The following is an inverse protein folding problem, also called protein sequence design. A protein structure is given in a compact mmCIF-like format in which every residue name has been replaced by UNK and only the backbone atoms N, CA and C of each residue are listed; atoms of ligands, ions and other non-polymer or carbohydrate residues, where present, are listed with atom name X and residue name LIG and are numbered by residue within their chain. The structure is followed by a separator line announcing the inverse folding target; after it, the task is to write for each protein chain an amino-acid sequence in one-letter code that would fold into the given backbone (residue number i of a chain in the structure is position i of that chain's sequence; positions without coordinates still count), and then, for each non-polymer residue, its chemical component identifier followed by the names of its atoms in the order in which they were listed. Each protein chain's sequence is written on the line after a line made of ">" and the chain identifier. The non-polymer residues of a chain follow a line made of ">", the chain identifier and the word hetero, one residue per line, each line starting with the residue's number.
data_IF_858176320228
#
_entry.id   IF_858176320228
#
_cell.length_a   1.000
_cell.length_b   1.000
_cell.length_c   1.000
_cell.angle_alpha   90.00
_cell.angle_beta   90.00
_cell.angle_gamma   90.00
#
_symmetry.space_group_name_H-M   'P 1'
#
loop_
_entity.id
_entity.type
_entity.pdbx_description
1 polymer ?
#
# COMPACT_ATOMS: atom_id res chain seq x y z
N UNK A 1 -40.72 -48.09 59.32
CA UNK A 1 -40.11 -46.71 59.52
C UNK A 1 -39.53 -45.98 58.40
N UNK A 2 -40.20 -44.88 58.25
CA UNK A 2 -40.26 -44.24 56.84
C UNK A 2 -38.53 -43.36 56.62
N UNK A 3 -37.77 -43.78 56.03
CA UNK A 3 -36.36 -43.13 55.50
C UNK A 3 -36.93 -41.56 55.06
N UNK A 4 -36.45 -40.60 55.55
CA UNK A 4 -36.49 -38.94 54.84
C UNK A 4 -35.16 -39.02 54.36
N UNK A 5 -34.93 -38.87 53.09
CA UNK A 5 -33.93 -38.59 52.68
C UNK A 5 -33.76 -36.78 52.77
N UNK A 6 -32.78 -35.72 52.73
CA UNK A 6 -32.59 -34.60 52.82
C UNK A 6 -31.95 -34.43 51.85
N UNK A 7 -32.05 -33.57 51.03
CA UNK A 7 -31.95 -33.34 49.68
C UNK A 7 -31.37 -32.06 49.83
N UNK A 8 -29.57 -32.01 49.86
CA UNK A 8 -28.83 -30.97 49.59
C UNK A 8 -28.92 -30.69 48.12
N UNK A 9 -28.99 -29.38 48.27
CA UNK A 9 -28.30 -28.16 46.80
C UNK A 9 -26.98 -27.79 47.18
N UNK A 10 -26.11 -28.36 46.38
CA UNK A 10 -25.11 -27.59 46.03
C UNK A 10 -25.63 -26.36 45.18
N UNK A 11 -24.88 -25.06 45.38
CA UNK A 11 -25.13 -23.93 43.93
C UNK A 11 -24.10 -24.58 43.04
N UNK A 12 -23.84 -25.04 42.25
CA UNK A 12 -23.59 -25.02 40.65
C UNK A 12 -23.03 -23.63 40.55
N UNK A 13 -22.00 -23.10 40.88
CA UNK A 13 -21.38 -21.88 40.42
C UNK A 13 -20.83 -21.78 39.05
N UNK A 14 -21.31 -21.87 37.98
CA UNK A 14 -20.84 -22.05 36.04
C UNK A 14 -19.43 -20.48 36.57
N UNK A 15 -18.73 -20.65 36.33
CA UNK A 15 -17.47 -19.76 36.06
C UNK A 15 -17.77 -19.15 34.76
N UNK A 16 -18.28 -17.42 34.33
CA UNK A 16 -18.45 -17.21 33.32
C UNK A 16 -16.74 -16.98 33.07
N UNK A 17 -16.76 -17.68 31.29
CA UNK A 17 -15.82 -17.54 30.69
C UNK A 17 -15.73 -16.29 30.19
N UNK A 18 -15.08 -15.08 30.82
CA UNK A 18 -14.39 -14.14 30.30
C UNK A 18 -13.55 -14.09 28.78
N UNK A 19 -14.23 -14.39 27.73
CA UNK A 19 -13.24 -14.17 26.50
C UNK A 19 -13.12 -12.81 26.17
N UNK A 20 -11.82 -13.10 26.73
CA UNK A 20 -10.84 -11.76 26.54
C UNK A 20 -10.57 -11.57 25.15
N UNK A 21 -11.38 -11.11 24.25
CA UNK A 21 -10.68 -10.66 22.84
C UNK A 21 -9.72 -9.75 22.68
N UNK A 22 -8.48 -10.76 22.40
CA UNK A 22 -7.12 -10.12 22.20
C UNK A 22 -7.39 -9.09 21.12
N UNK A 23 -6.97 -7.84 21.91
CA UNK A 23 -6.85 -6.73 20.80
C UNK A 23 -5.77 -6.94 20.05
N UNK A 24 -5.78 -7.50 18.57
CA UNK A 24 -4.26 -7.48 17.86
C UNK A 24 -4.05 -5.93 17.91
N UNK A 25 -2.97 -5.70 18.02
CA UNK A 25 -2.16 -4.37 17.34
C UNK A 25 -2.07 -4.40 15.71
N UNK A 26 -2.47 -3.42 15.40
CA UNK A 26 -2.73 -3.08 13.78
C UNK A 26 -2.16 -2.49 13.40
N UNK A 27 -1.73 -2.47 12.09
CA UNK A 27 -0.82 -1.35 11.23
C UNK A 27 -0.35 -1.88 9.87
N UNK A 28 -0.39 -0.88 8.73
CA UNK A 28 0.07 -1.13 7.64
C UNK A 28 1.46 0.05 7.00
N UNK A 29 2.00 -0.23 6.28
CA UNK A 29 2.97 0.67 5.17
C UNK A 29 1.75 1.18 4.57
N UNK A 30 1.66 2.54 4.79
CA UNK A 30 1.10 3.47 3.94
C UNK A 30 1.59 4.41 2.72
N UNK A 31 2.95 3.92 3.03
CA UNK A 31 3.53 4.97 1.77
C UNK A 31 5.32 4.31 1.60
N UNK A 32 5.89 3.76 0.97
CA UNK A 32 5.04 3.14 -0.48
C UNK A 32 4.08 2.32 -0.03
N UNK A 33 2.38 2.04 -0.86
CA UNK A 33 1.54 1.19 -0.52
C UNK A 33 1.75 -0.33 -0.42
N UNK A 34 2.05 -0.88 1.00
CA UNK A 34 1.52 -2.28 0.77
C UNK A 34 0.82 -2.84 -0.07
N UNK A 35 1.09 -4.13 -0.11
CA UNK A 35 0.99 -5.41 -1.40
C UNK A 35 -0.86 -5.74 -0.55
N UNK A 36 -0.82 -5.89 0.47
CA UNK A 36 -2.33 -6.30 1.43
C UNK A 36 -3.19 -4.92 1.24
N UNK A 37 -2.46 -3.60 1.07
CA UNK A 37 -3.20 -2.35 0.90
C UNK A 37 -3.55 -1.82 -0.37
N UNK A 38 -2.80 -2.00 -1.53
CA UNK A 38 -2.59 -1.90 -2.66
C UNK A 38 -4.30 -2.95 -3.11
N UNK A 39 -4.10 -4.49 -2.46
CA UNK A 39 -5.34 -5.02 -2.45
C UNK A 39 -6.35 -5.20 -1.99
N UNK A 40 -6.42 -4.16 -1.01
CA UNK A 40 -7.55 -3.71 -0.49
C UNK A 40 -8.10 -2.74 -1.43
N UNK A 41 -6.98 -2.00 -1.73
CA UNK A 41 -7.87 -0.64 -2.70
C UNK A 41 -7.89 -1.36 -4.16
N UNK A 42 -7.89 -2.74 -4.66
CA UNK A 42 -8.28 -2.91 -6.06
C UNK A 42 -7.20 -2.90 -7.10
N UNK A 43 -5.82 -2.41 -6.58
CA UNK A 43 -5.12 -1.99 -8.00
C UNK A 43 -4.67 -3.18 -8.14
N UNK A 44 -4.21 -3.99 -7.23
CA UNK A 44 -3.46 -5.42 -7.51
C UNK A 44 -4.10 -6.57 -7.73
N UNK A 45 -5.01 -6.64 -8.64
CA UNK A 45 -5.95 -7.36 -9.62
C UNK A 45 -5.52 -9.00 -8.80
N UNK A 46 -4.53 -9.27 -8.59
CA UNK A 46 -3.90 -10.49 -8.54
C UNK A 46 -4.87 -11.36 -6.49
N UNK A 47 -5.30 -10.38 -6.49
CA UNK A 47 -5.69 -10.97 -4.56
C UNK A 47 -6.88 -11.47 -4.53
N UNK A 48 -7.66 -11.84 -5.88
CA UNK A 48 -8.82 -12.78 -6.14
C UNK A 48 -10.16 -11.88 -5.90
N UNK A 49 -10.37 -11.15 -4.57
CA UNK A 49 -11.71 -10.63 -3.71
C UNK A 49 -10.78 -9.68 -2.82
N UNK A 50 -10.77 -8.35 -3.22
CA UNK A 50 -10.33 -6.89 -2.59
C UNK A 50 -11.16 -7.02 -1.07
N UNK A 51 -12.47 -7.78 -1.01
CA UNK A 51 -13.15 -7.13 0.09
C UNK A 51 -12.60 -8.30 1.32
N UNK A 52 -11.89 -9.44 0.73
CA UNK A 52 -11.03 -10.12 1.79
C UNK A 52 -9.71 -9.25 2.36
N UNK A 53 -9.78 -8.28 1.85
CA UNK A 53 -8.30 -7.25 2.54
C UNK A 53 -9.32 -6.23 3.23
N UNK A 54 -10.78 -6.25 3.09
CA UNK A 54 -11.07 -5.05 3.74
C UNK A 54 -11.23 -5.11 5.20
N UNK A 55 -10.51 -6.77 5.83
CA UNK A 55 -10.96 -7.16 7.38
C UNK A 55 -9.15 -6.57 8.00
N UNK A 56 -9.73 -6.04 8.99
CA UNK A 56 -8.02 -6.20 9.69
C UNK A 56 -7.13 -6.84 10.03
N UNK A 57 -7.44 -8.19 9.79
CA UNK A 57 -6.65 -9.33 10.34
C UNK A 57 -5.31 -9.42 9.45
N UNK A 58 -5.22 -8.94 8.02
CA UNK A 58 -4.35 -8.88 7.22
C UNK A 58 -3.25 -7.65 7.62
N UNK A 59 -3.61 -7.22 8.81
CA UNK A 59 -2.75 -5.75 9.02
C UNK A 59 -2.40 -6.17 10.66
N UNK A 60 -2.84 -6.91 11.45
CA UNK A 60 -2.73 -7.57 12.74
C UNK A 60 -1.51 -8.13 12.76
N UNK A 61 -1.03 -7.61 13.96
CA UNK A 61 0.17 -8.59 14.88
C UNK A 61 0.37 -9.97 15.01
N UNK A 62 0.99 -10.54 14.44
CA UNK A 62 1.07 -12.10 14.32
C UNK A 62 2.04 -12.69 15.25
N UNK A 63 2.10 -14.23 15.38
CA UNK A 63 3.40 -14.67 16.58
C UNK A 63 4.29 -15.37 15.38
N UNK A 64 4.80 -14.68 14.35
CA UNK A 64 5.91 -14.46 13.91
C UNK A 64 6.99 -13.64 14.26
N UNK A 65 8.13 -13.76 14.77
CA UNK A 65 9.21 -12.90 15.09
C UNK A 65 10.43 -12.86 13.71
N UNK A 66 10.65 -11.52 13.09
CA UNK A 66 11.06 -11.58 12.34
C UNK A 66 10.34 -11.85 11.06
N UNK A 67 10.26 -13.25 10.68
CA UNK A 67 9.76 -13.74 8.95
C UNK A 67 9.13 -15.04 9.48
N UNK A 68 7.83 -14.59 8.90
CA UNK A 68 6.91 -15.97 8.48
C UNK A 68 7.39 -17.02 7.68
N UNK A 69 7.30 -18.09 8.31
CA UNK A 69 7.80 -19.43 7.08
C UNK A 69 7.70 -18.96 5.88
N UNK A 70 8.58 -19.66 5.55
CA UNK A 70 9.30 -19.51 4.00
C UNK A 70 7.63 -19.72 3.33
N UNK A 71 8.35 -19.07 1.96
CA UNK A 71 6.50 -19.13 0.85
C UNK A 71 5.11 -19.00 1.52
N UNK A 72 5.28 -17.95 2.86
CA UNK A 72 4.14 -17.06 3.61
C UNK A 72 4.80 -15.78 4.04
N UNK A 73 5.52 -15.34 3.86
CA UNK A 73 5.98 -13.96 4.09
C UNK A 73 5.19 -12.60 3.79
N UNK A 74 4.79 -12.63 2.50
CA UNK A 74 3.49 -11.93 1.93
C UNK A 74 2.08 -12.04 3.41
N UNK A 75 1.60 -13.18 3.16
CA UNK A 75 0.00 -13.68 3.70
C UNK A 75 0.58 -13.42 5.32
N UNK A 76 1.66 -13.46 5.92
CA UNK A 76 1.70 -13.97 6.87
C UNK A 76 1.37 -14.96 7.79
N UNK A 77 1.65 -16.35 6.90
CA UNK A 77 0.90 -17.69 7.28
C UNK A 77 -0.43 -17.73 7.43
N UNK A 78 -1.38 -16.48 7.20
CA UNK A 78 -2.64 -16.30 7.62
C UNK A 78 -3.44 -17.09 6.05
N UNK A 79 -4.13 -18.12 5.95
CA UNK A 79 -4.80 -18.80 5.01
C UNK A 79 -5.30 -18.48 4.07
N UNK A 80 -6.27 -17.48 4.73
CA UNK A 80 -7.00 -16.47 4.05
C UNK A 80 -6.52 -15.85 2.81
N UNK A 81 -4.96 -15.36 2.94
CA UNK A 81 -4.46 -14.18 2.27
C UNK A 81 -3.44 -14.73 1.74
N UNK A 82 -3.33 -16.29 0.96
CA UNK A 82 -2.45 -17.03 0.65
C UNK A 82 -1.92 -16.42 -0.74
N UNK A 83 -3.05 -16.03 -1.50
CA UNK A 83 -3.19 -15.17 -3.07
C UNK A 83 -1.70 -14.14 -2.62
N UNK A 84 -1.43 -13.29 -1.63
CA UNK A 84 -0.37 -12.69 -1.63
C UNK A 84 1.07 -13.30 -1.69
N UNK A 85 1.74 -14.35 -1.40
CA UNK A 85 2.23 -14.81 -1.51
C UNK A 85 3.11 -15.75 -3.12
N UNK A 86 2.04 -15.37 -3.95
CA UNK A 86 2.45 -15.73 -5.71
C UNK A 86 3.24 -14.47 -5.55
N UNK A 87 4.45 -15.07 -6.49
CA UNK A 87 5.44 -13.72 -7.22
C UNK A 87 5.82 -14.52 -8.99
N UNK A 88 5.19 -13.50 -9.22
CA UNK A 88 5.89 -12.88 -10.87
C UNK A 88 5.92 -11.85 -11.24
N UNK A 89 6.64 -11.24 -12.31
CA UNK A 89 7.33 -9.72 -12.23
C UNK A 89 5.87 -9.08 -12.89
N UNK A 90 4.92 -9.61 -13.76
CA UNK A 90 3.51 -8.91 -13.85
C UNK A 90 2.90 -8.73 -12.69
N UNK A 91 2.17 -9.30 -11.79
CA UNK A 91 1.44 -9.57 -10.55
C UNK A 91 0.66 -8.67 -9.85
N UNK A 92 2.29 -7.80 -9.84
CA UNK A 92 2.32 -6.92 -8.47
C UNK A 92 2.33 -5.40 -9.15
N UNK A 93 1.60 -4.35 -8.44
CA UNK A 93 2.04 -2.84 -8.61
C UNK A 93 2.58 -2.34 -8.26
N UNK A 94 4.13 -1.89 -8.95
CA UNK A 94 4.98 -1.42 -7.89
C UNK A 94 5.41 0.13 -8.23
N UNK A 95 5.55 0.81 -6.90
CA UNK A 95 5.63 2.03 -6.78
C UNK A 95 7.68 2.56 -6.90
N UNK A 96 7.26 4.07 -8.16
CA UNK A 96 8.49 4.11 -8.39
C UNK A 96 9.14 4.95 -7.79
N UNK A 97 10.32 4.73 -6.93
CA UNK A 97 11.13 5.16 -5.94
C UNK A 97 12.32 5.56 -6.71
N UNK A 98 13.31 6.29 -5.97
CA UNK A 98 14.72 7.15 -6.08
C UNK A 98 15.69 5.94 -6.02
N UNK A 99 16.77 5.94 -6.03
CA UNK A 99 18.21 5.72 -5.38
C UNK A 99 18.44 6.40 -4.27
N UNK A 100 19.25 5.95 -3.61
CA UNK A 100 19.71 6.69 -2.19
C UNK A 100 18.44 6.64 -1.11
N UNK A 101 17.69 7.58 -0.64
CA UNK A 101 16.84 7.66 0.45
C UNK A 101 15.55 7.41 -0.06
N UNK A 102 14.87 6.34 0.77
CA UNK A 102 13.09 5.97 1.13
C UNK A 102 12.64 6.34 1.90
N UNK A 103 11.67 7.18 2.08
CA UNK A 103 10.92 6.70 2.84
C UNK A 103 9.16 6.88 3.22
N UNK A 104 9.25 5.72 4.28
CA UNK A 104 8.79 4.15 4.58
C UNK A 104 7.73 5.17 5.89
N UNK A 105 6.34 4.98 5.40
CA UNK A 105 5.26 5.65 6.52
C UNK A 105 4.35 4.39 6.43
N UNK A 106 4.34 3.90 8.15
CA UNK A 106 3.11 3.34 8.70
C UNK A 106 2.12 3.88 8.88
N UNK A 107 0.89 3.65 8.93
CA UNK A 107 -0.51 3.98 9.71
C UNK A 107 -0.68 2.34 10.68
N UNK A 108 -0.59 3.41 11.47
CA UNK A 108 -1.24 2.41 12.96
C UNK A 108 -2.55 2.22 13.16
N UNK A 109 -3.37 1.22 12.93
CA UNK A 109 -4.90 1.42 13.38
C UNK A 109 -5.09 0.82 14.60
N UNK A 110 -4.66 0.38 15.60
CA UNK A 110 -5.07 0.71 16.89
C UNK A 110 -3.25 0.60 17.95
N UNK A 111 -3.86 1.06 18.86
CA UNK A 111 -2.70 1.36 19.64
C UNK A 111 -1.82 0.62 20.06
N UNK A 112 -0.57 0.76 19.79
CA UNK A 112 0.75 -0.57 19.42
C UNK A 112 1.65 -0.05 20.32
N UNK A 113 2.59 -0.51 21.07
CA UNK A 113 3.81 -0.54 21.82
C UNK A 113 5.00 -1.06 20.83
N UNK A 114 5.33 -0.44 19.98
CA UNK A 114 6.84 -0.97 19.10
C UNK A 114 8.31 -0.59 19.65
N UNK A 115 8.63 -1.72 19.55
CA UNK A 115 10.15 -1.67 19.99
C UNK A 115 11.25 -1.79 19.35
N UNK A 116 10.93 -1.82 18.10
CA UNK A 116 11.79 -2.27 16.88
C UNK A 116 10.87 -2.01 15.37
N UNK A 117 11.41 -0.97 14.63
CA UNK A 117 11.30 -1.31 13.24
C UNK A 117 12.35 -1.71 12.18
N UNK A 118 12.37 -3.01 11.52
CA UNK A 118 13.14 -3.51 10.63
C UNK A 118 12.86 -3.41 9.21
N UNK A 119 13.92 -3.12 8.45
CA UNK A 119 13.22 -3.06 6.66
C UNK A 119 14.42 -3.81 6.07
N UNK A 120 14.01 -4.93 5.40
CA UNK A 120 14.83 -5.75 4.54
C UNK A 120 14.81 -5.39 2.98
N UNK A 121 15.41 -5.95 2.10
CA UNK A 121 15.38 -5.70 0.78
C UNK A 121 15.64 -7.00 0.38
N UNK A 122 15.07 -7.51 -1.05
CA UNK A 122 15.84 -8.41 -2.07
C UNK A 122 16.91 -8.39 -2.32
N UNK A 123 17.45 -9.39 -2.49
CA UNK A 123 19.07 -9.74 -2.65
C UNK A 123 19.27 -9.12 -4.27
N UNK A 124 19.72 -9.03 -4.61
CA UNK A 124 20.30 -8.28 -6.01
C UNK A 124 19.62 -9.54 -7.53
N UNK A 125 19.87 -10.41 -7.01
CA UNK A 125 19.64 -11.82 -7.96
C UNK A 125 18.20 -12.27 -7.94
N UNK A 126 17.50 -11.81 -6.97
CA UNK A 126 16.66 -12.24 -6.28
C UNK A 126 15.26 -12.57 -7.97
N UNK A 127 15.46 -12.05 -8.80
CA UNK A 127 14.31 -11.77 -9.57
C UNK A 127 14.74 -13.11 -10.88
N UNK A 128 16.09 -13.88 -10.75
CA UNK A 128 17.06 -14.99 -11.15
C UNK A 128 16.03 -15.86 -10.96
N UNK A 129 15.54 -15.96 -9.75
CA UNK A 129 14.54 -17.17 -9.40
C UNK A 129 13.04 -17.04 -9.60
N UNK A 130 12.72 -15.65 -10.04
CA UNK A 130 11.02 -15.76 -10.19
C UNK A 130 10.46 -16.48 -11.08
N UNK A 131 9.51 -17.14 -11.07
CA UNK A 131 8.88 -18.08 -11.87
C UNK A 131 7.25 -18.19 -11.47
N UNK A 132 6.15 -18.84 -12.15
CA UNK A 132 5.14 -18.76 -11.85
C UNK A 132 4.34 -19.65 -10.67
N UNK A 133 5.59 -20.63 -10.03
CA UNK A 133 5.58 -21.01 -9.04
C UNK A 133 6.42 -20.56 -7.74
N UNK A 134 7.31 -19.22 -7.67
CA UNK A 134 8.18 -18.72 -6.95
C UNK A 134 7.62 -18.25 -5.79
N UNK A 135 7.84 -18.01 -4.74
CA UNK A 135 7.03 -17.45 -3.31
C UNK A 135 8.22 -17.32 -2.18
N UNK A 136 8.14 -15.77 -1.66
CA UNK A 136 9.15 -15.50 -0.92
C UNK A 136 9.53 -16.14 -0.06
N UNK A 137 10.95 -16.15 0.15
CA UNK A 137 11.37 -16.66 1.41
C UNK A 137 12.23 -15.88 1.91
N UNK A 138 12.94 -16.44 3.16
CA UNK A 138 14.07 -15.78 3.92
C UNK A 138 15.28 -15.45 3.42
N UNK A 139 15.17 -16.29 2.40
CA UNK A 139 16.72 -16.07 1.36
C UNK A 139 16.38 -15.23 0.62
N UNK A 140 15.30 -14.94 -0.47
CA UNK A 140 14.91 -13.72 -1.21
C UNK A 140 15.92 -11.99 -0.47
N UNK A 141 15.71 -12.42 0.81
CA UNK A 141 16.17 -11.02 1.42
C UNK A 141 17.18 -11.18 1.56
N UNK A 142 18.00 -9.66 1.70
CA UNK A 142 19.20 -9.80 2.66
C UNK A 142 18.95 -9.45 3.85
N UNK A 143 20.29 -11.07 4.65
CA UNK A 143 20.01 -11.08 5.85
C UNK A 143 19.91 -10.29 6.61
N UNK A 144 20.58 -9.05 6.76
CA UNK A 144 20.64 -8.04 7.53
C UNK A 144 19.62 -6.82 7.20
N UNK A 145 18.78 -6.07 7.98
CA UNK A 145 17.86 -4.82 7.46
C UNK A 145 18.77 -3.51 6.97
N UNK A 146 18.19 -3.54 5.75
CA UNK A 146 19.01 -1.74 5.40
C UNK A 146 18.79 -0.54 6.20
N UNK A 147 17.42 -1.04 7.31
CA UNK A 147 17.24 0.04 8.02
C UNK A 147 16.74 -0.72 9.16
N UNK A 148 17.53 -0.06 10.79
CA UNK A 148 16.65 -0.51 12.10
C UNK A 148 16.72 0.74 12.88
N UNK A 149 14.97 0.97 12.83
CA UNK A 149 15.13 2.05 14.09
C UNK A 149 14.15 1.32 15.04
N UNK A 150 15.03 1.98 16.21
CA UNK A 150 14.35 1.60 17.72
C UNK A 150 12.93 2.35 18.25
N UNK A 151 11.97 1.59 18.39
CA UNK A 151 10.86 1.75 19.19
C UNK A 151 11.24 2.39 20.74
N UNK A 152 10.30 3.41 21.05
CA UNK A 152 10.82 3.66 22.51
C UNK A 152 9.67 2.95 23.67
N UNK A 153 8.85 1.84 23.22
CA UNK A 153 7.88 1.18 23.85
C UNK A 153 6.85 1.83 24.34
N UNK A 154 6.73 3.03 23.96
CA UNK A 154 5.54 3.55 24.06
C UNK A 154 4.43 3.38 23.05
N UNK A 155 3.31 3.56 23.52
CA UNK A 155 1.93 3.48 23.06
C UNK A 155 1.89 4.52 21.79
N UNK A 156 1.70 4.12 20.80
CA UNK A 156 1.88 4.81 19.43
C UNK A 156 0.40 4.09 18.67
N UNK A 157 -0.47 5.20 17.53
CA UNK A 157 -1.31 5.13 16.75
C UNK A 157 -1.02 6.35 15.88
N UNK A 158 -1.68 6.15 14.44
CA UNK A 158 -2.19 7.11 13.59
C UNK A 158 -0.02 6.80 13.40
N UNK A 159 -0.14 7.87 12.25
CA UNK A 159 0.55 7.63 11.11
C UNK A 159 2.40 7.89 11.89
N UNK A 160 3.53 6.86 11.23
CA UNK A 160 4.87 7.09 11.95
C UNK A 160 5.81 6.88 10.56
N UNK A 161 6.32 7.90 10.53
CA UNK A 161 7.32 8.22 8.85
C UNK A 161 9.05 7.86 9.37
N UNK A 162 9.33 6.85 8.64
CA UNK A 162 11.34 6.60 8.79
C UNK A 162 11.63 6.90 7.39
N UNK A 163 12.50 7.62 7.31
CA UNK A 163 13.97 7.92 6.55
C UNK A 163 14.98 6.72 6.26
N UNK A 164 14.92 5.72 5.45
CA UNK A 164 16.26 4.93 5.31
C UNK A 164 17.05 5.51 4.18
N UNK A 165 18.18 4.57 3.93
CA UNK A 165 18.89 4.73 2.65
C UNK A 165 18.97 3.73 2.02
N UNK A 166 18.13 3.27 1.00
CA UNK A 166 18.43 1.88 0.10
C UNK A 166 19.73 1.31 0.06
N UNK A 167 20.17 0.15 -0.41
CA UNK A 167 21.33 -0.02 -0.60
C UNK A 167 21.26 -0.12 -2.31
N UNK A 168 22.23 -0.44 -2.81
CA UNK A 168 22.63 -0.37 -4.44
C UNK A 168 21.31 -1.52 -4.76
N UNK A 169 20.71 -1.00 -5.14
CA UNK A 169 19.78 -1.80 -6.16
C UNK A 169 19.42 -0.94 -7.07
N UNK A 170 18.27 -2.04 -8.32
CA UNK A 170 17.98 -1.59 -9.62
C UNK A 170 16.67 -1.99 -9.60
N UNK A 171 15.90 -1.80 -10.42
CA UNK A 171 14.53 -2.18 -11.15
C UNK A 171 13.52 -2.69 -9.72
N UNK A 172 13.01 -3.84 -10.17
CA UNK A 172 11.64 -4.92 -9.37
C UNK A 172 12.64 -5.03 -7.71
N UNK A 173 12.06 -4.61 -6.78
CA UNK A 173 12.68 -5.21 -5.89
C UNK A 173 11.20 -5.30 -4.67
N UNK A 174 11.09 -6.29 -3.53
CA UNK A 174 10.49 -6.38 -2.51
C UNK A 174 10.88 -5.67 -1.51
N UNK A 175 10.52 -4.53 -0.53
CA UNK A 175 10.73 -4.31 0.70
C UNK A 175 9.97 -4.92 1.70
N UNK A 176 10.50 -5.55 2.51
CA UNK A 176 9.76 -6.19 3.61
C UNK A 176 10.34 -5.10 5.02
N UNK A 177 8.81 -4.98 5.65
CA UNK A 177 8.91 -4.12 6.45
C UNK A 177 7.90 -4.65 7.67
N UNK A 178 9.45 -4.75 9.21
CA UNK A 178 8.44 -5.24 9.90
C UNK A 178 8.41 -4.65 11.37
N UNK A 179 7.58 -4.18 12.32
CA UNK A 179 7.39 -3.42 13.17
C UNK A 179 6.93 -4.70 14.41
N UNK A 180 8.33 -4.84 15.05
CA UNK A 180 8.30 -5.67 16.58
C UNK A 180 7.50 -5.27 17.49
N UNK A 181 6.53 -5.92 18.42
CA UNK A 181 5.99 -5.22 19.90
C UNK A 181 6.57 -5.50 20.65
N UNK A 182 6.09 -4.88 21.71
CA UNK A 182 7.12 -5.04 23.09
C UNK A 182 5.99 -6.62 23.82
N UNK A 183 6.94 -7.54 24.15
CA UNK A 183 6.56 -8.13 24.58
C UNK A 183 5.45 -8.27 26.02
N UNK A 184 4.03 -9.25 25.33
CA UNK A 184 3.06 -9.21 26.39
C UNK A 184 3.13 -10.18 27.93
N UNK A 185 2.12 -10.35 28.49
CA UNK A 185 2.13 -10.91 29.24
C UNK A 185 2.67 -12.44 29.66
N UNK A 186 1.87 -13.14 28.21
CA UNK A 186 1.86 -14.57 27.85
C UNK A 186 3.71 -14.40 27.14
N UNK A 187 4.77 -13.25 26.78
CA UNK A 187 5.83 -14.26 26.74
C UNK A 187 5.66 -14.02 25.55
N UNK A 188 4.74 -14.07 24.36
CA UNK A 188 4.57 -14.32 23.18
C UNK A 188 4.97 -13.08 22.42
N UNK A 189 6.16 -13.25 21.48
CA UNK A 189 6.71 -11.92 20.85
C UNK A 189 5.78 -11.76 19.36
N UNK A 190 5.24 -10.89 19.23
CA UNK A 190 4.64 -10.19 18.06
C UNK A 190 5.33 -9.32 17.17
N UNK A 191 4.71 -9.27 15.86
CA UNK A 191 5.05 -8.37 15.28
C UNK A 191 4.09 -8.10 13.90
N UNK A 192 3.95 -7.15 13.62
CA UNK A 192 3.06 -6.39 12.23
C UNK A 192 4.28 -6.30 10.72
N UNK A 193 3.52 -7.04 10.00
CA UNK A 193 4.51 -7.33 8.81
C UNK A 193 4.23 -6.65 7.78
N UNK A 194 4.48 -5.93 6.55
CA UNK A 194 4.23 -5.74 5.81
C UNK A 194 5.17 -6.51 4.34
N UNK A 195 4.90 -6.38 3.37
CA UNK A 195 5.36 -6.43 1.53
C UNK A 195 5.27 -5.07 1.03
N UNK A 196 6.14 -4.63 0.32
CA UNK A 196 5.81 -3.44 -0.11
C UNK A 196 6.70 -3.65 -1.59
N UNK A 197 6.39 -3.60 -3.28
CA UNK A 197 6.78 -3.45 -4.18
C UNK A 197 6.85 -2.56 -4.74
N UNK A 198 8.48 -2.68 -5.14
CA UNK A 198 9.16 -1.09 -5.79
C UNK A 198 9.42 -1.51 -6.87
N UNK A 199 10.20 -0.54 -7.58
CA UNK A 199 10.35 -0.30 -8.92
C UNK A 199 11.60 0.42 -8.85
N UNK A 200 12.58 0.48 -8.51
CA UNK A 200 13.84 1.28 -8.03
C UNK A 200 14.91 2.16 -9.11
N UNK A 201 14.22 3.02 -9.58
CA UNK A 201 15.22 4.14 -11.53
C UNK A 201 16.23 4.38 -10.65
N UNK A 202 17.62 4.59 -11.41
CA UNK A 202 18.33 4.89 -11.79
C UNK A 202 18.11 6.07 -12.21
N UNK A 203 18.75 7.23 -11.23
CA UNK A 203 18.49 9.11 -11.46
C UNK A 203 19.02 9.36 -12.64
N UNK A 204 19.53 8.78 -13.35
CA UNK A 204 20.15 8.83 -15.01
C UNK A 204 19.09 8.49 -16.15
N UNK A 205 17.86 7.41 -15.70
CA UNK A 205 17.08 6.67 -16.24
C UNK A 205 15.82 7.78 -16.05
N UNK A 206 16.02 8.22 -14.70
CA UNK A 206 14.71 9.07 -14.33
C UNK A 206 14.48 10.47 -15.58
N UNK A 207 16.06 11.22 -15.18
CA UNK A 207 16.67 12.25 -15.47
C UNK A 207 17.02 12.24 -17.08
N UNK A 208 17.31 11.29 -18.02
CA UNK A 208 16.90 10.92 -19.31
C UNK A 208 15.63 11.26 -19.61
N UNK A 209 14.58 10.59 -19.20
CA UNK A 209 13.03 10.61 -19.53
C UNK A 209 12.95 11.32 -19.34
N UNK A 210 13.42 12.68 -17.78
CA UNK A 210 12.61 13.70 -17.73
C UNK A 210 13.14 14.71 -18.74
N UNK A 211 14.40 14.42 -18.81
CA UNK A 211 15.34 15.46 -20.16
C UNK A 211 14.33 15.25 -21.54
N UNK A 212 13.90 13.64 -22.08
CA UNK A 212 13.50 13.65 -23.43
C UNK A 212 12.13 14.06 -23.72
N UNK A 213 11.28 14.31 -22.02
CA UNK A 213 10.15 14.66 -21.98
C UNK A 213 9.70 16.34 -22.77
N UNK A 214 9.06 16.92 -22.65
CA UNK A 214 8.38 17.91 -23.34
C UNK A 214 7.75 18.49 -21.62
N UNK A 215 7.17 17.56 -20.53
CA UNK A 215 6.44 17.42 -19.23
C UNK A 215 7.27 17.75 -17.98
N UNK A 216 7.54 18.78 -17.78
CA UNK A 216 8.25 18.75 -17.21
C UNK A 216 7.86 19.13 -15.61
N UNK A 217 6.91 19.33 -15.26
CA UNK A 217 6.29 19.65 -13.93
C UNK A 217 5.00 18.64 -13.95
N UNK A 218 5.20 17.80 -12.95
CA UNK A 218 4.05 17.15 -11.92
C UNK A 218 3.11 17.79 -11.32
N UNK A 219 1.64 17.91 -11.54
CA UNK A 219 1.02 19.23 -10.36
C UNK A 219 0.09 18.42 -10.04
N UNK A 220 -0.69 17.45 -10.41
CA UNK A 220 -1.67 16.30 -9.11
C UNK A 220 -1.51 15.00 -9.59
N UNK A 221 -1.62 13.65 -8.94
CA UNK A 221 -2.05 12.45 -9.53
C UNK A 221 -3.61 12.55 -9.71
N UNK A 222 -4.08 11.57 -10.35
CA UNK A 222 -5.81 11.36 -10.59
C UNK A 222 -5.80 9.65 -9.91
N UNK A 223 -5.77 9.99 -8.59
CA UNK A 223 -5.87 8.84 -7.83
C UNK A 223 -6.34 9.55 -6.49
N UNK A 224 -7.16 8.90 -6.01
CA UNK A 224 -7.80 9.38 -4.29
C UNK A 224 -8.02 7.97 -3.74
N UNK A 225 -6.65 7.94 -3.18
CA UNK A 225 -7.51 7.46 -1.37
C UNK A 225 -8.04 9.01 -1.07
N UNK A 226 -9.19 8.72 -0.56
CA UNK A 226 -9.90 10.25 0.34
C UNK A 226 -9.06 9.31 2.05
N UNK A 227 -9.49 10.14 2.63
CA UNK A 227 -9.31 9.65 4.21
C UNK A 227 -9.92 8.59 5.26
N UNK A 228 -10.80 8.67 3.53
CA UNK A 228 -12.17 7.42 4.00
C UNK A 228 -11.82 5.91 2.82
N UNK A 229 -11.36 6.06 1.88
CA UNK A 229 -10.53 5.09 1.35
C UNK A 229 -10.47 4.95 -0.15
N UNK A 230 -10.37 4.08 -1.00
CA UNK A 230 -10.35 4.32 -2.53
C UNK A 230 -11.94 5.27 -2.77
N UNK A 231 -11.81 6.11 -3.95
CA UNK A 231 -13.02 6.95 -3.92
C UNK A 231 -13.84 5.67 -5.28
N UNK A 232 -14.77 5.69 -4.72
CA UNK A 232 -15.78 4.92 -5.26
C UNK A 232 -16.90 5.74 -6.35
N UNK A 233 -16.98 5.65 -7.72
CA UNK A 233 -17.46 6.15 -8.27
C UNK A 233 -18.84 5.13 -9.44
N UNK A 234 -19.75 5.83 -9.49
CA UNK A 234 -20.87 5.16 -10.26
C UNK A 234 -21.15 5.61 -11.58
N UNK A 235 -21.89 4.72 -12.34
CA UNK A 235 -22.58 5.27 -14.02
C UNK A 235 -23.31 6.45 -13.65
N UNK A 236 -23.21 7.45 -14.28
CA UNK A 236 -23.86 8.86 -14.35
C UNK A 236 -23.23 9.53 -13.40
N UNK A 237 -22.09 9.39 -12.48
CA UNK A 237 -21.28 10.00 -11.48
C UNK A 237 -20.24 11.31 -12.32
N UNK A 238 -20.34 12.52 -11.89
CA UNK A 238 -19.09 13.42 -12.78
C UNK A 238 -18.08 13.69 -12.10
N UNK A 239 -16.83 13.48 -12.57
CA UNK A 239 -15.68 13.68 -12.42
C UNK A 239 -15.15 14.52 -13.00
N UNK A 240 -14.49 15.88 -12.16
CA UNK A 240 -13.96 16.83 -12.38
C UNK A 240 -12.54 17.00 -12.82
N UNK A 241 -11.96 17.40 -13.63
CA UNK A 241 -10.52 17.80 -13.74
C UNK A 241 -10.33 19.54 -13.28
N UNK A 242 -9.94 20.19 -12.41
CA UNK A 242 -9.71 21.39 -12.13
C UNK A 242 -8.46 21.61 -11.99
N UNK A 243 -8.34 22.89 -12.60
CA UNK A 243 -6.94 23.68 -12.58
C UNK A 243 -6.52 24.51 -11.82
N UNK A 244 -5.20 25.05 -11.46
CA UNK A 244 -5.03 25.97 -10.33
C UNK A 244 -3.54 26.53 -11.34
N UNK A 245 -3.87 27.97 -10.89
CA UNK A 245 -2.33 28.81 -11.50
C UNK A 245 -2.03 29.52 -10.10
N UNK A 246 -1.37 29.90 -10.22
CA UNK A 246 -0.97 31.13 -8.62
C UNK A 246 -1.62 32.02 -8.10
N UNK A 247 -2.97 32.18 -9.24
CA UNK A 247 -3.82 33.35 -8.61
C UNK A 247 -5.52 32.69 -8.67
N UNK A 248 -4.91 31.43 -8.11
CA UNK A 248 -5.99 30.84 -7.88
C UNK A 248 -6.93 29.53 -9.11
N UNK A 249 -7.73 29.40 -8.67
CA UNK A 249 -8.57 28.26 -9.99
C UNK A 249 -8.74 29.00 -11.07
N UNK A 250 -8.13 28.60 -12.72
CA UNK A 250 -9.03 28.43 -13.76
C UNK A 250 -10.05 27.53 -14.05
N UNK A 251 -10.82 28.45 -13.58
CA UNK A 251 -12.46 27.41 -13.78
C UNK A 251 -12.77 26.95 -15.14
N UNK A 252 -12.46 28.07 -15.64
CA UNK A 252 -12.45 27.47 -17.65
C UNK A 252 -11.86 26.57 -18.44
N UNK A 253 -10.63 26.08 -16.87
CA UNK A 253 -10.02 25.10 -18.12
C UNK A 253 -10.41 23.80 -17.32
N UNK A 254 -11.84 23.73 -16.31
CA UNK A 254 -12.03 22.09 -16.25
C UNK A 254 -12.20 20.57 -16.86
N UNK A 255 -11.78 19.80 -16.91
CA UNK A 255 -12.21 18.95 -17.29
C UNK A 255 -13.37 17.63 -17.04
N UNK A 256 -14.63 17.89 -17.34
CA UNK A 256 -15.68 17.19 -17.26
C UNK A 256 -15.76 15.49 -17.83
N UNK A 257 -16.02 14.43 -16.76
CA UNK A 257 -16.11 13.36 -17.04
C UNK A 257 -17.41 12.49 -16.67
N UNK A 258 -18.45 12.33 -17.26
CA UNK A 258 -19.52 11.51 -17.28
C UNK A 258 -19.36 9.58 -17.35
N UNK A 259 -19.21 9.12 -15.84
CA UNK A 259 -18.70 7.67 -15.78
C UNK A 259 -19.50 6.84 -16.65
N UNK A 260 -19.57 6.22 -17.78
CA UNK A 260 -20.24 5.37 -17.95
C UNK A 260 -20.39 3.93 -17.96
N UNK A 261 -21.58 3.24 -17.67
CA UNK A 261 -21.21 1.80 -17.50
C UNK A 261 -20.48 1.23 -17.96
N UNK A 262 -19.12 0.34 -16.82
CA UNK A 262 -18.70 -0.55 -17.19
C UNK A 262 -16.84 0.45 -16.72
N UNK A 263 -17.02 1.57 -16.58
CA UNK A 263 -15.73 2.53 -16.21
C UNK A 263 -15.86 2.82 -15.04
N UNK A 264 -16.13 2.48 -14.25
CA UNK A 264 -16.09 2.65 -12.39
C UNK A 264 -15.05 2.44 -12.16
N UNK A 265 -14.34 1.45 -12.71
CA UNK A 265 -13.14 0.83 -12.01
C UNK A 265 -11.48 1.06 -12.81
N UNK A 266 -12.02 2.22 -13.88
CA UNK A 266 -11.27 2.54 -14.59
C UNK A 266 -10.97 4.04 -15.25
N UNK A 267 -11.93 4.21 -14.00
CA UNK A 267 -12.71 5.40 -13.95
C UNK A 267 -11.00 7.19 -14.31
N UNK A 268 -10.11 6.80 -13.61
CA UNK A 268 -8.83 7.53 -13.40
C UNK A 268 -8.43 7.40 -15.54
N UNK A 269 -8.12 6.12 -15.21
CA UNK A 269 -7.74 6.48 -17.12
C UNK A 269 -8.93 6.86 -18.03
N UNK A 270 -10.02 6.83 -18.06
CA UNK A 270 -11.10 7.54 -18.33
C UNK A 270 -10.66 9.03 -18.38
N UNK A 271 -10.65 9.59 -17.77
CA UNK A 271 -10.41 11.05 -17.07
C UNK A 271 -9.09 11.80 -17.61
N UNK A 272 -7.76 10.51 -17.18
CA UNK A 272 -6.66 10.89 -17.84
C UNK A 272 -6.53 11.32 -19.76
N UNK A 273 -7.66 10.16 -20.56
CA UNK A 273 -8.15 10.50 -21.45
C UNK A 273 -8.67 11.38 -22.27
N UNK A 274 -10.05 11.80 -21.14
CA UNK A 274 -10.49 13.28 -21.11
C UNK A 274 -9.39 14.67 -21.12
N UNK A 275 -8.27 14.45 -20.22
CA UNK A 275 -7.50 15.57 -20.17
C UNK A 275 -6.66 16.06 -21.31
N UNK A 276 -6.31 14.55 -22.40
CA UNK A 276 -5.59 14.54 -23.36
C UNK A 276 -5.97 14.67 -24.41
N UNK A 277 -7.27 14.34 -24.47
CA UNK A 277 -7.64 14.96 -25.88
C UNK A 277 -8.16 16.54 -25.77
N UNK A 278 -8.51 16.46 -24.59
CA UNK A 278 -9.26 18.32 -24.47
C UNK A 278 -7.97 19.21 -24.63
N UNK A 279 -6.50 19.01 -24.19
CA UNK A 279 -5.12 19.82 -23.70
C UNK A 279 -4.16 19.41 -24.60
N UNK A 280 -3.58 20.20 -25.21
CA UNK A 280 -2.22 19.84 -25.96
C UNK A 280 -1.19 19.80 -25.22
N UNK A 281 -1.16 20.88 -23.72
CA UNK A 281 -0.26 21.49 -23.45
C UNK A 281 -0.75 20.87 -21.90
N UNK A 282 -1.04 19.92 -21.74
CA UNK A 282 -1.62 19.00 -20.69
C UNK A 282 -1.74 17.79 -20.54
N UNK A 283 -0.93 16.85 -20.21
CA UNK A 283 -0.95 15.34 -20.02
C UNK A 283 -1.19 14.40 -18.67
N UNK A 284 -1.95 13.97 -19.05
CA UNK A 284 -2.54 12.84 -17.79
C UNK A 284 -2.01 11.23 -17.89
N UNK A 285 -1.32 10.66 -17.03
CA UNK A 285 -1.06 9.38 -17.61
C UNK A 285 0.28 8.68 -16.90
N UNK A 286 0.98 7.58 -17.22
CA UNK A 286 1.77 7.16 -16.57
C UNK A 286 3.29 7.54 -17.43
N UNK A 287 4.41 8.43 -17.22
CA UNK A 287 5.41 7.95 -18.04
C UNK A 287 6.27 6.87 -18.35
N UNK A 288 6.58 6.89 -19.62
CA UNK A 288 6.53 5.39 -20.18
C UNK A 288 8.24 5.63 -20.59
N UNK A 289 9.35 4.58 -21.14
CA UNK A 289 10.47 4.81 -21.49
C UNK A 289 10.57 5.71 -22.50
N UNK A 290 9.91 6.27 -22.85
CA UNK A 290 10.28 6.96 -24.21
C UNK A 290 9.94 8.10 -23.93
N UNK A 291 9.50 8.34 -22.58
CA UNK A 291 9.28 9.84 -22.44
C UNK A 291 7.90 10.31 -22.74
N UNK A 292 7.16 9.12 -23.00
CA UNK A 292 5.94 9.93 -23.87
C UNK A 292 5.14 9.60 -21.97
N UNK A 293 3.32 10.39 -21.63
CA UNK A 293 3.01 10.28 -20.52
C UNK A 293 1.25 9.63 -21.34
N UNK A 294 1.23 8.12 -21.18
CA UNK A 294 0.15 7.54 -21.30
C UNK A 294 -0.77 7.16 -20.94
N UNK A 295 -2.04 7.57 -20.84
CA UNK A 295 -3.09 7.08 -19.34
C UNK A 295 -2.98 5.14 -19.75
N UNK A 296 -2.92 4.87 -18.46
CA UNK A 296 -2.97 3.41 -18.10
C UNK A 296 -4.15 3.33 -17.17
N UNK A 297 -4.90 2.08 -17.32
CA UNK A 297 -6.33 1.14 -16.32
C UNK A 297 -5.84 0.63 -15.21
N UNK A 298 -4.23 0.45 -15.55
CA UNK A 298 -4.31 -0.27 -14.37
C UNK A 298 -3.47 0.42 -13.22
N UNK A 299 -2.89 1.95 -13.53
CA UNK A 299 -2.02 2.46 -13.01
C UNK A 299 -2.28 3.71 -12.27
N UNK A 300 -1.47 3.93 -11.69
CA UNK A 300 -1.93 5.61 -11.00
C UNK A 300 -1.52 6.84 -12.27
N UNK A 301 -2.71 7.07 -12.64
CA UNK A 301 -2.59 8.14 -13.67
C UNK A 301 -1.86 9.55 -12.85
N UNK A 302 -0.88 10.10 -13.79
CA UNK A 302 -0.61 11.64 -12.81
C UNK A 302 0.07 12.74 -14.00
N UNK A 303 -0.96 14.31 -13.88
CA UNK A 303 -0.70 15.35 -14.31
C UNK A 303 -0.21 15.83 -14.62
N UNK A 304 0.52 16.30 -15.65
CA UNK A 304 2.02 16.58 -16.22
C UNK A 304 1.80 18.08 -16.83
N UNK A 305 2.72 18.97 -16.95
CA UNK A 305 2.58 20.12 -17.69
C UNK A 305 4.06 20.78 -18.23
N UNK A 306 4.07 21.13 -19.27
CA UNK A 306 5.47 21.87 -19.63
C UNK A 306 6.22 22.83 -19.09
N UNK A 307 7.38 22.88 -18.47
CA UNK A 307 8.20 23.61 -17.77
C UNK A 307 7.39 25.19 -17.76
N UNK A 308 6.96 25.83 -18.95
CA UNK A 308 6.74 27.46 -19.07
C UNK A 308 4.99 27.35 -18.58
N UNK A 309 4.19 26.13 -18.55
CA UNK A 309 3.08 26.33 -17.81
C UNK A 309 2.90 27.19 -16.95
N UNK A 310 1.66 27.77 -16.77
CA UNK A 310 1.38 28.87 -15.65
C UNK A 310 0.67 27.95 -14.48
N UNK A 311 0.11 26.81 -14.83
CA UNK A 311 -0.38 25.77 -14.04
C UNK A 311 0.64 24.85 -12.93
N UNK A 312 0.53 25.06 -11.68
CA UNK A 312 0.80 24.74 -10.39
C UNK A 312 0.32 23.17 -10.01
N UNK A 313 -0.94 23.27 -10.18
CA UNK A 313 -1.69 22.34 -9.09
C UNK A 313 -3.19 21.73 -10.13
N UNK A 314 -3.63 20.50 -9.48
CA UNK A 314 -4.77 20.19 -10.19
C UNK A 314 -5.58 19.44 -9.26
N UNK A 315 -6.89 19.73 -9.13
CA UNK A 315 -7.65 18.87 -8.37
C UNK A 315 -8.83 18.06 -9.10
N UNK A 316 -8.66 16.52 -8.63
CA UNK A 316 -10.25 15.70 -9.08
C UNK A 316 -10.95 16.20 -8.08
N UNK A 317 -12.34 16.16 -8.55
CA UNK A 317 -13.49 16.16 -7.61
C UNK A 317 -14.77 15.54 -8.37
N UNK A 318 -15.69 15.09 -7.51
CA UNK A 318 -17.08 14.19 -7.50
C UNK A 318 -17.87 14.64 -7.34
N UNK A 319 -19.29 14.72 -7.97
CA UNK A 319 -20.55 14.89 -7.74
C UNK A 319 -21.43 13.89 -7.78
#
# INVERSE_FOLDING_TARGET
>A
MRKKTLAVMIPLALPGLIWASQCLATGYVSEPPARNVLCKKGENKTCDNASLYASDYIIAATHASGFPEDGKIPSGGIEDYQSLNNEDEGLWQKTLINKGEVNISWQLTSPSNVVSWKYYITQSNWRESLNAQHQLTRESFDAAPFCEIKGNAQQQQGTVAHKCKLPERDGYQVIYAVADLAPQADGISRSIYNVVDVDIANVTAKKSLALNTPWKKEIATIDRADSHGLVTVKAGDVIRARFFSHDGELEKMEVRLTILPGEETTWSYHLARAINDKYKDIRAGVLNEHGDIVPESESINTIFVGEKSQLIHAEVSFN
#
